data_IF_591459794214
#
_entry.id   IF_591459794214
#
_cell.length_a   1.000
_cell.length_b   1.000
_cell.length_c   1.000
_cell.angle_alpha   90.00
_cell.angle_beta   90.00
_cell.angle_gamma   90.00
#
_symmetry.space_group_name_H-M   'P 1'
#
loop_
_entity.id
_entity.type
_entity.pdbx_description
1 polymer ?
#
# COMPACT_ATOMS: atom_id res chain seq x y z
N UNK A 1 35.52 21.73 -3.47
CA UNK A 1 33.91 22.04 -3.57
C UNK A 1 33.61 21.31 -2.65
N UNK A 2 32.99 21.43 -1.20
CA UNK A 2 32.15 20.57 -0.33
C UNK A 2 30.77 20.21 -1.24
N UNK A 3 30.90 19.15 -1.10
CA UNK A 3 29.61 18.36 -1.63
C UNK A 3 28.42 18.79 -1.11
N UNK A 4 27.19 19.24 -1.49
CA UNK A 4 26.24 19.32 -0.08
C UNK A 4 25.47 18.15 0.16
N UNK A 5 25.52 17.58 1.12
CA UNK A 5 24.86 16.16 1.42
C UNK A 5 23.73 16.69 1.70
N UNK A 6 22.98 16.58 0.70
CA UNK A 6 21.23 16.50 1.27
C UNK A 6 20.78 15.25 2.37
N UNK A 7 20.52 15.51 3.36
CA UNK A 7 20.04 14.09 4.03
C UNK A 7 19.07 13.73 3.25
N UNK A 8 18.32 12.28 3.30
CA UNK A 8 17.52 11.77 2.55
C UNK A 8 15.95 12.64 3.36
N UNK A 9 15.15 12.63 2.54
CA UNK A 9 13.81 12.77 2.66
C UNK A 9 13.60 11.87 4.11
N UNK A 10 13.18 12.13 5.50
CA UNK A 10 12.08 11.62 6.14
C UNK A 10 10.69 11.14 5.83
N UNK A 11 10.27 9.96 6.23
CA UNK A 11 8.81 10.31 5.62
C UNK A 11 8.26 9.27 6.75
N UNK A 12 7.58 9.89 7.57
CA UNK A 12 5.99 9.45 8.16
C UNK A 12 5.26 8.52 7.64
N UNK A 13 4.98 6.90 7.55
CA UNK A 13 4.39 6.41 7.66
C UNK A 13 3.29 5.00 7.63
N UNK A 14 3.62 5.54 8.77
CA UNK A 14 3.25 4.09 9.99
C UNK A 14 2.58 5.08 11.06
N UNK A 15 1.16 4.17 10.94
CA UNK A 15 0.36 4.35 12.55
C UNK A 15 0.95 2.92 13.61
N UNK A 16 0.23 3.42 14.93
CA UNK A 16 0.83 2.63 15.68
C UNK A 16 0.61 1.00 15.58
N UNK A 17 1.79 -0.34 15.56
CA UNK A 17 1.12 -1.24 15.48
C UNK A 17 1.14 -1.46 13.60
N UNK A 18 1.07 -0.95 13.03
CA UNK A 18 1.51 -1.25 11.35
C UNK A 18 2.96 -1.07 11.31
N UNK A 19 3.04 -2.59 10.63
CA UNK A 19 4.40 -2.84 10.39
C UNK A 19 4.82 -3.10 8.12
N UNK A 20 6.09 -2.46 8.09
CA UNK A 20 6.27 -2.53 6.92
C UNK A 20 7.22 -3.82 6.67
N UNK A 21 6.58 -5.03 5.55
CA UNK A 21 6.76 -6.52 5.43
C UNK A 21 7.35 -6.44 4.11
N UNK A 22 7.63 -5.20 3.27
CA UNK A 22 8.26 -5.42 1.97
C UNK A 22 8.09 -3.69 1.48
N UNK A 23 9.55 -3.79 0.80
CA UNK A 23 10.15 -2.58 -0.26
C UNK A 23 10.53 -2.45 -0.97
N UNK A 24 10.20 -2.39 -2.20
CA UNK A 24 11.19 -2.24 -3.41
C UNK A 24 11.18 -0.76 -4.34
N UNK A 25 12.54 -0.39 -4.82
CA UNK A 25 12.51 0.31 -5.90
C UNK A 25 11.52 0.13 -6.99
N UNK A 26 10.71 1.31 -7.73
CA UNK A 26 10.99 1.12 -8.97
C UNK A 26 11.01 3.06 -9.58
N UNK A 27 10.23 2.82 -11.21
CA UNK A 27 10.86 3.41 -11.91
C UNK A 27 11.17 5.02 -11.34
N UNK A 28 10.07 5.50 -10.58
CA UNK A 28 9.80 6.86 -10.24
C UNK A 28 9.81 6.91 -8.73
N UNK A 29 10.22 5.91 -8.19
CA UNK A 29 10.44 5.94 -7.00
C UNK A 29 10.51 4.60 -6.11
N UNK A 30 9.17 4.47 -5.04
CA UNK A 30 9.24 2.74 -3.66
C UNK A 30 7.98 2.62 -3.64
N UNK A 31 7.63 1.43 -4.19
CA UNK A 31 6.74 1.01 -3.07
C UNK A 31 6.82 0.12 -2.16
N UNK A 32 5.86 0.87 -0.96
CA UNK A 32 6.17 0.02 0.45
C UNK A 32 4.96 -0.71 0.87
N UNK A 33 5.44 -2.00 1.23
CA UNK A 33 3.84 -2.76 1.58
C UNK A 33 3.80 -2.66 3.14
N UNK A 34 2.44 -2.52 3.63
CA UNK A 34 2.06 -2.25 5.36
C UNK A 34 1.63 -3.38 5.26
N UNK A 35 1.68 -4.21 6.60
CA UNK A 35 0.34 -5.10 7.72
C UNK A 35 -0.11 -4.07 8.56
N UNK A 36 -1.33 -4.04 8.68
CA UNK A 36 -2.06 -3.39 9.55
C UNK A 36 -2.41 -4.66 10.89
N UNK A 37 -2.71 -4.10 12.06
CA UNK A 37 -2.96 -4.77 13.06
C UNK A 37 -4.08 -5.81 12.98
N UNK A 38 -5.24 -5.24 12.14
CA UNK A 38 -6.43 -6.39 11.67
C UNK A 38 -5.88 -7.61 10.10
N UNK A 39 -4.20 -7.49 9.87
CA UNK A 39 -3.44 -8.51 8.88
C UNK A 39 -4.23 -8.29 7.14
N UNK A 40 -4.76 -6.83 7.63
CA UNK A 40 -5.29 -6.21 6.44
C UNK A 40 -3.49 -5.93 5.77
N UNK A 41 -3.47 -5.81 4.21
CA UNK A 41 -2.32 -5.46 3.71
C UNK A 41 -2.58 -4.11 3.09
N UNK A 42 -1.64 -3.06 2.62
CA UNK A 42 -1.69 -2.10 1.76
C UNK A 42 -0.81 -1.55 1.15
N UNK A 43 -0.34 -1.19 -0.06
CA UNK A 43 0.76 -0.38 -0.69
C UNK A 43 0.60 0.87 -0.63
N UNK A 44 1.64 1.85 -0.09
CA UNK A 44 1.84 3.04 -0.59
C UNK A 44 3.18 3.10 -1.56
N UNK A 45 2.93 3.86 -2.24
CA UNK A 45 3.43 4.19 -3.70
C UNK A 45 4.31 5.74 -2.94
N UNK A 46 5.41 5.76 -3.25
CA UNK A 46 6.59 7.01 -2.90
C UNK A 46 7.29 7.25 -4.30
N UNK A 47 6.49 8.36 -5.03
CA UNK A 47 7.25 8.78 -5.90
C UNK A 47 8.09 9.65 -6.01
N UNK A 48 9.12 10.15 -6.38
CA UNK A 48 9.84 11.24 -6.33
C UNK A 48 10.04 12.21 -7.24
N UNK A 49 9.25 13.47 -7.38
CA UNK A 49 9.19 14.60 -8.23
C UNK A 49 10.56 14.90 -8.93
N UNK A 50 10.69 15.62 -10.01
CA UNK A 50 12.01 15.99 -10.33
C UNK A 50 13.25 17.20 -9.44
N UNK A 51 12.37 17.59 -8.80
CA UNK A 51 13.12 18.20 -7.16
C UNK A 51 13.09 17.26 -6.11
N UNK A 52 12.93 15.75 -6.63
CA UNK A 52 13.26 14.67 -5.27
C UNK A 52 12.36 14.85 -4.14
N UNK A 53 11.57 15.60 -4.59
CA UNK A 53 10.63 15.50 -3.64
C UNK A 53 9.00 14.73 -3.28
N UNK A 54 9.32 13.92 -1.98
CA UNK A 54 8.23 12.39 -2.11
C UNK A 54 6.94 12.93 -2.17
N UNK A 55 6.37 12.63 -3.04
CA UNK A 55 4.45 12.26 -3.21
C UNK A 55 4.27 10.09 -3.06
N UNK A 56 2.88 10.60 -2.13
CA UNK A 56 2.44 9.54 -1.05
C UNK A 56 1.21 9.17 -1.70
N UNK A 57 1.04 7.99 -2.87
CA UNK A 57 -0.24 7.26 -3.03
C UNK A 57 -0.81 6.41 -2.27
N UNK A 58 -1.84 5.93 -1.87
CA UNK A 58 -2.09 4.92 -0.95
C UNK A 58 -2.98 3.87 -1.87
N UNK A 59 -2.77 2.64 -2.41
CA UNK A 59 -3.91 1.64 -2.98
C UNK A 59 -4.72 1.54 -1.82
N UNK A 60 -6.14 1.06 -1.78
CA UNK A 60 -6.81 0.81 -1.32
C UNK A 60 -6.88 -0.96 -0.70
N UNK A 61 -7.04 -1.10 1.23
CA UNK A 61 -6.65 -1.80 1.31
C UNK A 61 -6.87 -3.38 0.97
N UNK A 62 -5.96 -4.35 0.37
CA UNK A 62 -6.34 -5.55 0.49
C UNK A 62 -6.75 -6.18 1.97
N UNK A 63 -7.81 -7.30 1.94
CA UNK A 63 -8.11 -7.87 2.95
C UNK A 63 -7.75 -9.39 2.17
N UNK A 64 -6.58 -10.05 3.25
CA UNK A 64 -6.02 -11.15 2.68
C UNK A 64 -6.77 -12.28 3.54
N UNK A 65 -7.63 -13.43 3.58
CA UNK A 65 -8.10 -14.45 4.26
C UNK A 65 -7.76 -15.73 3.83
N UNK A 66 -8.13 -16.60 5.38
CA UNK A 66 -7.86 -17.92 4.66
C UNK A 66 -8.93 -18.56 3.18
N UNK A 67 -7.99 -19.48 2.49
CA UNK A 67 -9.00 -19.85 1.63
C UNK A 67 -9.91 -20.76 2.38
N UNK A 68 -11.00 -20.91 1.92
CA UNK A 68 -12.48 -22.09 2.48
C UNK A 68 -12.25 -23.47 1.74
N UNK A 69 -13.05 -24.34 2.71
CA UNK A 69 -12.73 -26.05 2.68
C UNK A 69 -12.89 -26.09 0.84
N UNK A 70 -13.18 -24.89 0.21
CA UNK A 70 -13.79 -25.54 -1.13
C UNK A 70 -11.98 -25.29 -2.11
N UNK A 71 -11.07 -25.01 -1.68
CA UNK A 71 -9.96 -24.64 -2.37
C UNK A 71 -9.92 -23.75 -3.55
N UNK A 72 -10.76 -22.55 -3.43
CA UNK A 72 -10.86 -22.07 -4.43
C UNK A 72 -10.67 -20.31 -4.18
N UNK A 73 -9.26 -19.77 -5.61
CA UNK A 73 -9.01 -18.69 -4.71
C UNK A 73 -10.43 -17.59 -5.13
N UNK A 74 -10.75 -17.01 -4.12
CA UNK A 74 -11.49 -15.52 -4.33
C UNK A 74 -10.64 -14.18 -4.36
N UNK A 75 -11.29 -13.56 -5.27
CA UNK A 75 -10.96 -12.04 -5.21
C UNK A 75 -11.97 -10.93 -5.31
N UNK A 76 -12.15 -11.00 -4.16
CA UNK A 76 -13.26 -9.51 -3.86
C UNK A 76 -13.15 -8.36 -3.59
N UNK A 77 -14.26 -7.14 -4.22
CA UNK A 77 -14.31 -6.25 -3.60
C UNK A 77 -15.74 -5.98 -3.60
N UNK A 78 -15.61 -4.99 -2.39
CA UNK A 78 -16.92 -3.81 -2.02
C UNK A 78 -17.08 -2.26 -2.33
N UNK A 79 -18.22 -2.20 -3.14
CA UNK A 79 -17.82 -0.63 -3.50
C UNK A 79 -19.72 -0.55 -2.79
N UNK A 80 -18.93 1.03 -2.02
CA UNK A 80 -20.33 1.89 -1.57
C UNK A 80 -20.67 2.61 -2.67
N UNK A 81 -22.13 2.51 -2.96
CA UNK A 81 -22.74 3.27 -4.07
C UNK A 81 -24.03 4.13 -3.57
N UNK A 82 -24.12 5.04 -4.05
CA UNK A 82 -25.80 5.89 -3.44
C UNK A 82 -26.92 5.19 -3.86
N UNK A 83 -26.90 3.53 -4.10
CA UNK A 83 -27.97 2.62 -3.83
C UNK A 83 -27.42 1.21 -2.95
N UNK A 84 -26.11 1.66 -2.20
CA UNK A 84 -26.05 0.52 -1.21
C UNK A 84 -24.68 0.29 -1.50
N UNK A 85 -24.75 -1.03 -0.92
CA UNK A 85 -23.36 -1.93 -0.83
C UNK A 85 -23.54 -3.08 -1.77
N UNK A 86 -22.24 -3.09 -3.41
CA UNK A 86 -22.36 -4.02 -4.15
C UNK A 86 -20.87 -4.99 -4.06
N UNK A 87 -21.04 -6.35 -4.18
CA UNK A 87 -19.80 -6.79 -3.98
C UNK A 87 -19.68 -7.43 -5.61
N UNK A 88 -18.34 -7.49 -5.46
CA UNK A 88 -17.96 -7.92 -7.11
C UNK A 88 -16.99 -9.39 -6.53
N UNK A 89 -16.78 -10.40 -7.01
CA UNK A 89 -16.13 -11.95 -6.59
C UNK A 89 -15.84 -12.28 -8.07
N UNK A 90 -14.39 -12.25 -8.06
CA UNK A 90 -13.54 -13.14 -9.63
C UNK A 90 -12.93 -14.58 -8.80
N UNK A 91 -12.92 -15.41 -9.32
CA UNK A 91 -12.31 -16.74 -8.79
C UNK A 91 -11.50 -17.34 -10.17
#
# INVERSE_FOLDING_TARGET
MLANHISPPEIKILKEGEEVINLWPVDSGYHVVIKNQKGEVFVISINLDENKMPRINQTPNLVITHIDETNVMEVSTVKETSQGKVKVTTF
#
